data_IF_731854226543
#
_entry.id   IF_731854226543
#
_cell.length_a   1.000
_cell.length_b   1.000
_cell.length_c   1.000
_cell.angle_alpha   90.00
_cell.angle_beta   90.00
_cell.angle_gamma   90.00
#
_symmetry.space_group_name_H-M   'P 1'
#
loop_
_entity.id
_entity.type
_entity.pdbx_description
1 polymer ?
#
# COMPACT_ATOMS: atom_id res chain seq x y z
N UNK A 1 -30.19 -43.69 7.83
CA UNK A 1 -30.31 -44.91 7.29
C UNK A 1 -31.16 -44.62 6.11
N UNK A 2 -30.69 -45.66 5.19
CA UNK A 2 -30.77 -45.31 3.90
C UNK A 2 -30.64 -44.60 2.87
N UNK A 3 -29.47 -44.84 1.67
CA UNK A 3 -29.57 -45.67 0.50
C UNK A 3 -29.42 -45.55 -0.93
N UNK A 4 -28.97 -44.55 -1.50
CA UNK A 4 -28.56 -45.07 -2.73
C UNK A 4 -29.60 -44.77 -3.87
N UNK A 5 -28.52 -44.05 -4.46
CA UNK A 5 -29.11 -43.71 -6.24
C UNK A 5 -29.36 -44.60 -7.02
N UNK A 6 -29.90 -44.70 -8.58
CA UNK A 6 -29.73 -44.74 -9.55
C UNK A 6 -30.03 -43.97 -10.48
N UNK A 7 -29.70 -43.20 -12.03
CA UNK A 7 -28.96 -44.01 -13.17
C UNK A 7 -27.73 -42.62 -14.04
N UNK A 8 -26.84 -43.54 -14.76
CA UNK A 8 -26.20 -42.71 -16.09
C UNK A 8 -27.52 -42.86 -16.80
N UNK A 9 -26.97 -41.78 -18.30
CA UNK A 9 -26.38 -42.16 -19.55
C UNK A 9 -25.83 -40.63 -20.14
N UNK A 10 -24.89 -40.47 -20.54
CA UNK A 10 -24.03 -39.79 -22.04
C UNK A 10 -24.89 -39.52 -23.17
N UNK A 11 -24.30 -37.95 -23.31
CA UNK A 11 -23.59 -38.05 -24.81
C UNK A 11 -23.01 -36.84 -24.68
N UNK A 12 -21.65 -37.29 -25.38
CA UNK A 12 -20.80 -36.27 -25.99
C UNK A 12 -21.69 -35.53 -27.69
N UNK A 13 -21.48 -34.28 -28.01
CA UNK A 13 -21.40 -33.78 -29.92
C UNK A 13 -20.88 -32.76 -29.50
N UNK A 14 -19.60 -32.32 -30.23
CA UNK A 14 -19.06 -31.31 -30.63
C UNK A 14 -19.87 -30.42 -31.76
N UNK A 15 -20.02 -29.26 -31.78
CA UNK A 15 -19.50 -28.48 -33.02
C UNK A 15 -19.67 -26.82 -32.94
N UNK A 16 -19.03 -26.37 -33.61
CA UNK A 16 -19.00 -24.70 -33.58
C UNK A 16 -19.95 -23.79 -34.34
N UNK A 17 -20.91 -23.17 -34.14
CA UNK A 17 -21.35 -22.16 -34.79
C UNK A 17 -21.63 -20.77 -34.20
N UNK A 18 -21.01 -19.67 -34.60
CA UNK A 18 -21.32 -18.37 -34.14
C UNK A 18 -21.96 -17.55 -34.84
N UNK A 19 -23.13 -17.02 -33.89
CA UNK A 19 -23.72 -15.59 -34.50
C UNK A 19 -24.03 -15.12 -33.18
N UNK A 20 -24.26 -13.12 -33.00
CA UNK A 20 -24.67 -12.60 -32.03
C UNK A 20 -26.23 -12.53 -31.94
N UNK A 21 -26.73 -12.53 -30.76
CA UNK A 21 -27.24 -10.74 -30.90
C UNK A 21 -27.79 -10.55 -29.46
N UNK A 22 -27.54 -9.40 -28.49
CA UNK A 22 -27.98 -8.61 -27.61
C UNK A 22 -29.15 -9.06 -26.48
N UNK A 23 -28.50 -9.62 -25.55
CA UNK A 23 -29.41 -9.58 -24.44
C UNK A 23 -28.87 -8.53 -22.99
N UNK A 24 -29.95 -7.65 -23.04
CA UNK A 24 -29.66 -6.69 -21.91
C UNK A 24 -29.12 -7.56 -20.20
N UNK A 25 -27.72 -6.91 -19.72
CA UNK A 25 -27.41 -7.18 -18.77
C UNK A 25 -28.17 -6.64 -17.19
N UNK A 26 -28.25 -7.25 -16.98
CA UNK A 26 -29.34 -6.85 -15.66
C UNK A 26 -28.35 -6.26 -14.69
N UNK A 27 -28.58 -4.91 -13.83
CA UNK A 27 -27.46 -4.21 -13.60
C UNK A 27 -26.84 -5.03 -12.12
N UNK A 28 -25.39 -5.14 -11.90
CA UNK A 28 -24.68 -5.50 -11.16
C UNK A 28 -25.22 -4.77 -9.67
N UNK A 29 -25.97 -5.30 -8.35
CA UNK A 29 -25.27 -4.27 -7.13
C UNK A 29 -24.32 -4.43 -6.89
N UNK A 30 -24.16 -3.29 -6.42
CA UNK A 30 -22.37 -2.55 -5.95
C UNK A 30 -22.70 -3.17 -4.38
N UNK A 31 -21.69 -4.20 -4.00
CA UNK A 31 -20.75 -4.46 -2.63
C UNK A 31 -20.72 -3.27 -2.24
N UNK A 32 -21.66 -2.22 -1.55
CA UNK A 32 -20.81 -1.56 0.00
C UNK A 32 -19.89 -1.88 0.33
N UNK A 33 -18.80 -1.04 0.10
CA UNK A 33 -17.41 -1.17 1.19
C UNK A 33 -16.05 -0.85 0.21
N UNK A 34 -16.49 0.04 -1.58
CA UNK A 34 -15.11 -0.01 -1.91
C UNK A 34 -14.94 1.41 -1.94
N UNK A 35 -13.63 2.13 -1.23
CA UNK A 35 -13.33 3.15 -1.07
C UNK A 35 -12.21 3.54 -2.24
N UNK A 36 -13.17 4.12 -3.42
CA UNK A 36 -11.77 5.00 -4.32
C UNK A 36 -10.95 5.90 -3.99
N UNK A 37 -9.87 5.31 -4.11
CA UNK A 37 -8.92 6.41 -3.72
C UNK A 37 -8.72 6.85 -5.24
N UNK A 38 -9.28 8.34 -5.38
CA UNK A 38 -8.86 9.38 -6.78
C UNK A 38 -7.19 9.66 -6.55
N UNK A 39 -6.42 9.57 -7.45
CA UNK A 39 -5.33 9.96 -7.56
C UNK A 39 -5.73 11.63 -8.32
N UNK A 40 -5.67 12.94 -7.98
CA UNK A 40 -5.31 13.90 -8.65
C UNK A 40 -4.20 13.99 -9.62
N UNK A 41 -4.72 14.61 -10.75
CA UNK A 41 -3.52 14.37 -12.01
C UNK A 41 -2.02 15.73 -10.88
N UNK A 42 -1.36 15.81 -11.06
CA UNK A 42 -0.47 16.18 -10.84
C UNK A 42 0.36 17.31 -12.71
N UNK A 43 -0.03 18.38 -12.02
CA UNK A 43 -0.21 19.35 -12.91
C UNK A 43 0.98 20.21 -12.52
N UNK A 44 2.42 19.92 -13.89
CA UNK A 44 3.82 20.49 -13.51
C UNK A 44 3.72 21.86 -14.38
N UNK A 45 4.39 22.83 -13.31
CA UNK A 45 4.68 24.08 -13.53
C UNK A 45 5.78 24.33 -12.23
N UNK A 46 7.60 24.18 -12.74
CA UNK A 46 8.24 25.24 -13.03
C UNK A 46 9.32 24.52 -14.13
N UNK A 47 9.40 24.67 -15.30
CA UNK A 47 10.12 24.55 -16.47
C UNK A 47 10.32 23.22 -17.07
N UNK A 48 10.23 22.93 -18.63
CA UNK A 48 10.63 21.44 -18.85
C UNK A 48 12.38 21.24 -19.15
N UNK A 49 12.92 20.41 -17.89
CA UNK A 49 13.54 19.48 -17.96
C UNK A 49 12.25 18.63 -18.31
N UNK A 50 12.46 18.16 -19.57
CA UNK A 50 11.47 17.27 -20.38
C UNK A 50 12.16 15.99 -19.64
N UNK A 51 10.88 15.15 -18.62
CA UNK A 51 11.34 13.90 -18.25
C UNK A 51 12.28 13.35 -19.24
N UNK A 52 13.81 13.37 -19.36
CA UNK A 52 14.52 12.98 -19.52
C UNK A 52 14.26 11.21 -20.08
N UNK A 53 13.53 11.00 -21.25
CA UNK A 53 12.82 9.52 -21.32
C UNK A 53 14.32 9.12 -21.16
N UNK A 54 14.61 8.58 -19.88
CA UNK A 54 15.62 7.85 -19.16
C UNK A 54 16.00 6.51 -20.46
N UNK A 55 16.45 6.54 -21.06
CA UNK A 55 16.46 5.06 -21.76
C UNK A 55 16.66 3.79 -20.52
N UNK A 56 15.22 3.45 -20.02
CA UNK A 56 15.32 2.33 -19.21
C UNK A 56 14.44 0.85 -19.36
N UNK A 57 14.33 1.11 -20.58
CA UNK A 57 13.66 -0.21 -20.99
C UNK A 57 14.01 -1.55 -20.92
N UNK A 58 15.31 -1.92 -21.55
CA UNK A 58 16.16 -2.90 -21.41
C UNK A 58 16.30 -3.70 -20.04
N UNK A 59 17.31 -2.57 -19.31
CA UNK A 59 17.97 -3.28 -18.14
C UNK A 59 16.92 -3.37 -16.94
N UNK A 60 15.41 -3.10 -16.90
CA UNK A 60 14.30 -3.42 -15.64
C UNK A 60 13.88 -4.54 -16.29
N UNK A 61 13.85 -4.65 -17.94
CA UNK A 61 13.21 -5.74 -18.07
C UNK A 61 14.25 -7.26 -17.82
N UNK A 62 15.59 -7.06 -18.32
CA UNK A 62 16.26 -8.28 -18.01
C UNK A 62 16.36 -8.51 -16.45
N UNK A 63 16.36 -7.96 -15.46
CA UNK A 63 16.19 -7.85 -14.46
C UNK A 63 15.38 -8.58 -13.93
N UNK A 64 13.77 -7.94 -14.28
CA UNK A 64 12.55 -8.94 -14.01
C UNK A 64 13.02 -10.59 -14.71
N UNK A 65 13.27 -10.74 -15.95
CA UNK A 65 13.56 -12.04 -16.35
C UNK A 65 14.58 -12.71 -15.71
N UNK A 66 15.51 -12.34 -15.25
CA UNK A 66 16.31 -12.74 -13.94
C UNK A 66 15.89 -13.11 -12.72
N UNK A 67 14.42 -12.78 -12.76
CA UNK A 67 13.76 -13.09 -11.31
C UNK A 67 13.01 -14.22 -11.35
N UNK A 68 12.89 -14.86 -12.13
CA UNK A 68 11.90 -16.07 -12.57
C UNK A 68 10.74 -16.10 -12.24
N UNK A 69 10.37 -16.78 -11.86
CA UNK A 69 8.62 -16.47 -11.73
C UNK A 69 8.21 -16.27 -10.16
N UNK A 70 7.60 -14.91 -10.56
CA UNK A 70 6.54 -14.51 -9.48
C UNK A 70 6.38 -15.04 -7.80
N UNK A 71 6.88 -14.20 -6.89
CA UNK A 71 6.13 -14.99 -5.49
C UNK A 71 4.73 -15.05 -5.38
N UNK A 72 4.48 -16.40 -5.17
CA UNK A 72 2.87 -16.47 -5.07
C UNK A 72 2.47 -17.61 -3.63
N UNK A 73 1.51 -17.45 -3.12
CA UNK A 73 1.01 -18.15 -2.05
C UNK A 73 -0.10 -17.97 -1.75
N UNK A 74 -0.96 -19.19 -1.69
CA UNK A 74 -2.55 -19.21 -1.08
C UNK A 74 -3.12 -18.33 -0.36
N UNK A 75 -4.15 -18.50 -0.32
CA UNK A 75 -4.79 -17.06 0.39
C UNK A 75 -5.33 -17.63 2.11
N UNK A 76 -5.09 -19.16 1.96
CA UNK A 76 -5.03 -19.63 3.50
C UNK A 76 -3.24 -19.64 3.94
N UNK A 77 -2.23 -19.61 3.33
CA UNK A 77 -1.10 -18.83 3.86
C UNK A 77 -0.76 -17.61 3.99
N UNK A 78 -1.08 -16.93 3.27
CA UNK A 78 -1.05 -15.04 3.54
C UNK A 78 -2.06 -14.99 4.78
N UNK A 79 -3.22 -15.41 4.82
CA UNK A 79 -3.86 -15.13 5.87
C UNK A 79 -3.68 -15.47 7.34
N UNK A 80 -2.71 -16.51 6.96
CA UNK A 80 -2.06 -17.48 8.29
C UNK A 80 -1.03 -16.68 8.61
N UNK A 81 0.31 -15.69 7.77
CA UNK A 81 1.34 -15.10 7.46
C UNK A 81 0.93 -13.57 8.31
N UNK A 82 0.20 -13.24 7.77
CA UNK A 82 -0.69 -11.81 8.13
C UNK A 82 -1.14 -11.69 9.41
N UNK A 83 -1.61 -12.70 10.11
CA UNK A 83 -1.96 -12.80 11.55
C UNK A 83 -0.65 -13.48 12.26
N UNK A 84 0.20 -13.61 12.04
CA UNK A 84 1.36 -14.14 12.77
C UNK A 84 2.11 -12.54 12.63
N UNK A 85 2.32 -11.81 11.35
CA UNK A 85 3.40 -10.95 12.00
C UNK A 85 2.10 -9.74 12.28
N UNK A 86 0.84 -9.98 12.71
CA UNK A 86 -0.20 -9.05 14.02
C UNK A 86 0.09 -9.78 14.78
N UNK A 87 0.45 -10.78 15.43
CA UNK A 87 0.94 -10.79 16.70
C UNK A 87 1.82 -10.31 16.75
N UNK A 88 2.93 -11.15 16.37
CA UNK A 88 4.51 -9.90 16.58
C UNK A 88 4.49 -8.73 16.75
N UNK A 89 3.68 -7.79 15.66
CA UNK A 89 3.34 -6.45 15.80
C UNK A 89 3.12 -5.80 17.24
N UNK A 90 1.86 -6.82 17.61
CA UNK A 90 1.31 -6.26 19.05
C UNK A 90 2.13 -6.77 20.06
N UNK A 91 2.89 -7.97 20.54
CA UNK A 91 4.13 -8.22 20.86
C UNK A 91 5.36 -7.05 20.96
N UNK A 92 5.72 -6.94 20.14
CA UNK A 92 6.86 -5.35 19.99
C UNK A 92 6.51 -3.94 20.22
N UNK A 93 4.67 -3.68 19.95
CA UNK A 93 4.28 -2.80 20.48
C UNK A 93 4.62 -2.63 21.89
N UNK A 94 4.34 -3.25 22.96
CA UNK A 94 4.45 -3.68 24.53
C UNK A 94 5.86 -3.54 24.89
N UNK A 95 6.92 -3.73 23.95
CA UNK A 95 8.82 -3.83 24.08
C UNK A 95 9.12 -2.50 23.97
N UNK A 96 7.97 -1.54 22.87
CA UNK A 96 8.26 -0.10 23.12
C UNK A 96 8.13 0.67 24.31
N UNK A 97 8.67 0.57 25.05
CA UNK A 97 9.17 1.20 26.41
C UNK A 97 9.61 3.11 26.25
N UNK A 98 8.58 3.63 25.72
CA UNK A 98 9.02 5.18 25.72
C UNK A 98 7.72 5.85 26.24
N UNK A 99 8.34 6.98 27.00
CA UNK A 99 7.81 8.04 27.75
C UNK A 99 6.31 8.31 26.67
N UNK A 100 5.66 8.07 27.18
CA UNK A 100 4.25 8.52 26.36
C UNK A 100 4.05 9.72 25.79
N UNK A 101 3.98 10.20 24.62
CA UNK A 101 3.51 11.77 24.87
C UNK A 101 2.62 12.34 25.31
N UNK A 102 3.08 13.19 25.98
CA UNK A 102 1.53 14.03 26.78
C UNK A 102 0.68 13.91 25.54
N UNK A 103 -0.49 14.15 26.01
CA UNK A 103 -1.90 14.12 25.09
C UNK A 103 -1.96 15.83 25.12
N UNK A 104 -1.85 16.01 23.62
CA UNK A 104 -2.25 17.49 23.49
C UNK A 104 -3.70 18.03 23.58
N UNK A 105 -3.53 19.02 24.45
CA UNK A 105 -5.50 19.61 24.32
C UNK A 105 -6.06 19.47 22.74
N UNK A 106 -7.12 19.27 22.72
CA UNK A 106 -7.51 19.78 21.38
C UNK A 106 -7.87 21.61 22.01
N UNK A 107 -7.54 22.14 20.58
CA UNK A 107 -7.48 23.73 20.96
C UNK A 107 -8.94 24.13 20.24
N UNK A 108 -9.22 25.66 20.78
CA UNK A 108 -10.16 26.03 20.15
C UNK A 108 -10.44 25.91 18.44
N UNK A 109 -11.25 25.14 18.16
CA UNK A 109 -11.75 24.85 16.76
C UNK A 109 -12.05 25.83 15.96
N UNK A 110 -11.45 26.56 14.61
CA UNK A 110 -11.65 27.12 13.76
C UNK A 110 -12.66 26.81 12.83
N UNK A 111 -13.15 27.47 12.14
CA UNK A 111 -13.88 27.18 10.78
C UNK A 111 -12.99 27.57 9.74
N UNK A 112 -12.07 28.03 9.56
CA UNK A 112 -11.03 28.64 8.85
C UNK A 112 -10.03 27.54 8.83
N UNK A 113 -9.56 27.85 7.47
CA UNK A 113 -8.64 26.92 7.06
C UNK A 113 -7.19 27.25 7.75
N UNK A 114 -6.32 25.98 8.92
CA UNK A 114 -5.09 26.59 9.75
C UNK A 114 -4.10 27.10 8.23
N UNK A 115 -3.39 28.30 8.80
CA UNK A 115 -2.65 28.79 8.06
C UNK A 115 -0.95 28.30 8.11
N UNK A 116 -0.92 27.08 8.97
CA UNK A 116 0.38 27.13 9.39
C UNK A 116 0.20 25.41 10.09
N UNK A 117 1.38 24.88 9.71
CA UNK A 117 1.36 23.82 10.54
C UNK A 117 1.34 23.30 11.82
N UNK A 118 1.85 24.23 12.76
CA UNK A 118 1.47 24.56 14.57
C UNK A 118 -0.16 25.24 14.65
N UNK A 119 -0.71 25.79 13.88
CA UNK A 119 -2.16 25.57 14.06
C UNK A 119 -3.00 24.55 13.72
N UNK A 120 -2.55 23.63 12.85
CA UNK A 120 -3.25 22.89 12.44
C UNK A 120 -2.77 21.78 13.85
N UNK A 121 -1.54 22.09 14.28
CA UNK A 121 -1.89 20.50 15.13
C UNK A 121 -2.42 21.33 16.99
N UNK A 122 -2.08 22.64 16.77
CA UNK A 122 -2.66 23.20 18.13
C UNK A 122 -4.60 22.72 18.21
N UNK A 123 -5.19 22.55 16.68
CA UNK A 123 -7.06 22.75 16.74
C UNK A 123 -7.09 21.05 16.71
N UNK A 124 -5.99 20.19 16.31
CA UNK A 124 -6.29 18.53 16.20
C UNK A 124 -5.77 17.85 17.11
N UNK A 125 -4.97 18.50 18.28
CA UNK A 125 -4.01 18.18 19.18
C UNK A 125 -3.45 16.94 18.80
N UNK A 126 -2.88 17.12 17.69
CA UNK A 126 -1.47 16.08 17.22
C UNK A 126 -0.33 17.21 17.07
N UNK A 127 0.32 15.97 16.44
CA UNK A 127 2.22 16.55 16.47
C UNK A 127 3.02 15.84 15.09
N UNK A 128 3.69 16.65 14.83
CA UNK A 128 4.38 16.02 14.34
C UNK A 128 5.44 14.97 14.50
N UNK A 129 6.01 14.61 14.01
CA UNK A 129 6.57 13.29 14.99
C UNK A 129 8.42 12.98 13.77
N UNK A 130 9.55 13.60 13.54
CA UNK A 130 9.79 12.99 12.67
C UNK A 130 10.31 11.77 12.47
N UNK A 131 10.81 11.41 11.08
CA UNK A 131 10.78 10.47 10.49
C UNK A 131 12.33 10.44 9.55
N UNK A 132 13.12 9.17 9.39
CA UNK A 132 14.57 9.37 8.80
C UNK A 132 14.80 9.38 7.72
N UNK A 133 15.04 10.14 6.56
CA UNK A 133 15.48 10.27 5.37
C UNK A 133 16.67 9.22 4.73
N UNK A 134 15.52 8.00 5.04
CA UNK A 134 16.06 6.88 4.93
C UNK A 134 15.60 5.84 3.58
N UNK A 135 14.33 6.49 3.15
CA UNK A 135 13.57 5.55 2.54
C UNK A 135 12.50 4.46 3.34
N UNK A 136 12.83 4.47 4.57
CA UNK A 136 12.02 4.08 5.46
C UNK A 136 10.86 4.87 6.17
N UNK A 137 10.73 6.12 5.58
CA UNK A 137 10.01 7.38 6.61
C UNK A 137 8.27 6.87 6.46
N UNK A 138 8.10 6.19 5.72
CA UNK A 138 6.71 6.07 5.38
C UNK A 138 6.24 4.86 6.37
N UNK A 139 7.10 3.55 6.23
CA UNK A 139 6.51 2.50 7.10
C UNK A 139 6.96 3.10 8.73
N UNK A 140 8.04 3.90 9.27
CA UNK A 140 8.60 4.47 10.22
C UNK A 140 7.52 5.07 11.07
N UNK A 141 6.82 6.24 10.53
CA UNK A 141 5.84 6.44 10.55
C UNK A 141 4.56 5.54 11.05
N UNK A 142 3.64 5.34 10.31
CA UNK A 142 3.25 3.94 10.53
C UNK A 142 3.57 3.31 11.77
N UNK A 143 4.68 3.20 12.10
CA UNK A 143 5.37 1.96 13.44
C UNK A 143 5.11 3.16 14.79
N UNK A 144 5.69 4.19 14.60
CA UNK A 144 5.33 5.51 15.48
C UNK A 144 4.16 5.47 15.75
N UNK A 145 2.97 6.33 14.71
CA UNK A 145 1.76 6.11 15.19
C UNK A 145 0.88 4.99 15.96
N UNK A 146 1.80 3.85 15.31
CA UNK A 146 1.32 2.54 15.83
C UNK A 146 1.15 2.08 17.23
N UNK A 147 2.65 2.67 17.46
CA UNK A 147 2.96 2.60 19.11
C UNK A 147 3.04 3.75 20.22
N UNK A 148 2.53 4.59 19.70
CA UNK A 148 2.64 6.17 19.88
C UNK A 148 3.99 6.63 20.51
N UNK A 149 4.77 6.70 19.37
CA UNK A 149 5.81 6.21 20.24
C UNK A 149 7.23 6.97 19.23
N UNK A 150 8.19 8.40 19.81
CA UNK A 150 9.14 9.09 19.21
C UNK A 150 10.04 8.55 18.42
N UNK A 151 10.99 8.61 17.45
CA UNK A 151 11.98 8.44 17.17
C UNK A 151 12.96 8.10 18.16
N UNK A 152 13.40 9.20 19.48
CA UNK A 152 14.08 9.13 19.91
C UNK A 152 14.11 8.21 21.27
N UNK A 153 13.63 6.74 20.79
CA UNK A 153 13.72 5.66 22.02
C UNK A 153 14.08 4.68 21.57
N UNK A 154 14.07 3.64 22.44
CA UNK A 154 14.85 2.35 21.44
C UNK A 154 14.48 1.67 20.42
N UNK A 155 15.82 2.38 19.49
CA UNK A 155 16.04 1.46 17.85
C UNK A 155 15.62 0.35 17.99
N UNK A 156 15.29 -1.21 18.77
CA UNK A 156 15.23 -2.16 18.28
C UNK A 156 13.97 -2.28 18.58
N UNK A 157 13.37 -2.20 18.95
CA UNK A 157 11.47 -2.43 19.38
C UNK A 157 10.99 -1.76 17.99
N UNK A 158 11.41 -0.29 17.79
CA UNK A 158 10.92 0.40 16.51
C UNK A 158 11.17 -0.19 15.58
N UNK A 159 12.60 -0.66 15.42
CA UNK A 159 13.39 -1.39 13.84
C UNK A 159 12.36 -2.87 13.69
N UNK A 160 11.73 -3.79 14.96
CA UNK A 160 10.97 -4.94 14.75
C UNK A 160 9.52 -4.23 14.44
N UNK A 161 9.04 -3.22 14.58
CA UNK A 161 7.68 -2.70 14.68
C UNK A 161 7.60 -2.64 12.82
N UNK A 162 8.98 -1.56 12.21
CA UNK A 162 9.03 -2.06 11.07
C UNK A 162 9.08 -2.49 10.20
N UNK A 163 9.84 -3.53 10.43
CA UNK A 163 9.64 -5.06 10.06
C UNK A 163 8.47 -5.97 9.48
N UNK A 164 8.04 -5.80 10.60
CA UNK A 164 6.53 -6.55 10.72
C UNK A 164 5.57 -5.75 10.63
N UNK A 165 5.52 -4.26 10.20
CA UNK A 165 4.68 -3.98 8.95
C UNK A 165 5.19 -4.02 7.85
N UNK A 166 6.47 -3.67 7.17
CA UNK A 166 7.17 -4.43 5.96
C UNK A 166 6.29 -5.58 5.38
N UNK A 167 6.67 -6.54 6.31
CA UNK A 167 6.16 -8.42 6.29
C UNK A 167 4.21 -7.86 6.05
N UNK A 168 4.24 -7.44 6.90
CA UNK A 168 2.89 -7.50 7.15
C UNK A 168 2.09 -6.66 5.48
N UNK A 169 2.44 -5.40 5.53
CA UNK A 169 1.84 -4.75 4.02
C UNK A 169 2.18 -5.93 3.01
N UNK A 170 3.56 -6.67 2.77
CA UNK A 170 3.06 -7.53 1.88
C UNK A 170 2.11 -8.69 1.91
N UNK A 171 1.73 -9.38 2.99
CA UNK A 171 0.55 -10.33 2.99
C UNK A 171 -0.68 -9.55 2.84
N UNK A 172 -0.68 -8.68 3.84
CA UNK A 172 -2.05 -7.76 3.04
C UNK A 172 -2.64 -7.48 1.04
N UNK A 173 -1.51 -7.13 1.01
CA UNK A 173 -1.04 -6.60 -0.66
C UNK A 173 -1.41 -8.19 -1.73
N UNK A 174 -0.83 -9.23 -1.15
CA UNK A 174 -0.73 -10.25 -1.90
C UNK A 174 -2.29 -10.89 -1.86
N UNK A 175 -3.11 -11.14 -1.04
CA UNK A 175 -4.04 -11.18 -0.55
C UNK A 175 -5.24 -10.28 -1.88
N UNK A 176 -5.84 -11.03 -2.85
CA UNK A 176 -6.92 -10.74 -3.26
C UNK A 176 -6.54 -9.24 -4.33
N UNK A 177 -4.98 -9.23 -5.09
CA UNK A 177 -4.08 -7.78 -5.24
C UNK A 177 -4.45 -7.88 -6.43
N UNK A 178 -5.24 -8.38 -7.08
CA UNK A 178 -6.00 -8.20 -8.64
C UNK A 178 -7.66 -7.08 -8.39
N UNK A 179 -8.11 -7.54 -7.18
CA UNK A 179 -8.82 -6.76 -6.44
C UNK A 179 -8.76 -5.81 -5.93
N UNK A 180 -8.16 -5.52 -5.13
CA UNK A 180 -7.18 -4.43 -4.53
C UNK A 180 -6.80 -3.40 -4.93
N UNK A 181 -6.02 -3.84 -6.35
CA UNK A 181 -5.27 -2.72 -7.07
C UNK A 181 -5.20 -2.94 -8.50
N UNK A 182 -6.21 -2.02 -8.79
CA UNK A 182 -6.56 -2.66 -10.19
C UNK A 182 -5.11 -1.91 -11.64
N UNK A 183 -5.15 -2.16 -12.93
CA UNK A 183 -3.80 -2.46 -13.59
C UNK A 183 -3.58 -1.16 -13.44
N UNK A 184 -4.35 0.15 -14.11
CA UNK A 184 -3.95 1.32 -13.93
C UNK A 184 -2.80 1.74 -12.56
N UNK A 185 -3.33 1.52 -11.38
CA UNK A 185 -3.05 1.51 -10.18
C UNK A 185 -1.65 0.76 -9.82
N UNK A 186 -1.43 -0.27 -10.58
CA UNK A 186 -0.64 -0.80 -10.50
C UNK A 186 0.49 -0.05 -11.36
N UNK A 187 0.51 -0.10 -12.49
CA UNK A 187 1.31 0.93 -13.68
C UNK A 187 1.49 2.22 -12.74
N UNK A 188 1.01 2.83 -11.95
CA UNK A 188 1.38 4.11 -11.66
C UNK A 188 2.48 3.67 -10.47
N UNK A 189 2.06 3.11 -9.24
CA UNK A 189 3.15 2.59 -8.58
C UNK A 189 4.18 2.42 -8.83
N UNK A 190 4.21 1.12 -9.58
CA UNK A 190 5.59 0.69 -10.21
C UNK A 190 6.31 1.87 -11.11
N UNK A 191 5.78 2.93 -11.69
CA UNK A 191 6.32 3.67 -11.94
C UNK A 191 6.99 4.70 -11.54
N UNK A 192 6.71 4.92 -10.26
CA UNK A 192 6.93 5.70 -8.89
C UNK A 192 8.17 5.54 -8.55
N UNK A 193 8.17 4.05 -8.10
CA UNK A 193 9.23 3.48 -7.81
C UNK A 193 10.43 2.64 -8.92
N UNK A 194 10.11 3.11 -10.08
CA UNK A 194 11.54 3.10 -11.46
C UNK A 194 11.40 1.42 -11.65
N UNK A 195 10.03 0.39 -11.51
CA UNK A 195 10.28 -0.33 -11.71
C UNK A 195 9.42 -1.00 -13.12
N UNK A 196 8.94 -0.28 -13.30
CA UNK A 196 8.01 -0.27 -15.17
C UNK A 196 9.42 -0.04 -16.13
N UNK A 197 8.85 -0.41 -17.13
CA UNK A 197 9.27 -0.59 -18.70
C UNK A 197 8.36 -0.10 -19.61
N UNK A 198 8.78 -0.15 -20.83
CA UNK A 198 7.75 0.26 -22.09
C UNK A 198 7.01 -0.94 -22.47
N UNK A 199 5.97 -1.16 -23.07
CA UNK A 199 5.51 -2.45 -23.54
C UNK A 199 5.56 -3.47 -22.10
N UNK A 200 5.28 -3.29 -21.02
CA UNK A 200 4.96 -4.12 -20.29
C UNK A 200 3.57 -4.68 -19.78
N UNK A 201 3.17 -6.11 -20.30
CA UNK A 201 1.75 -6.65 -20.09
C UNK A 201 1.17 -6.34 -18.91
N UNK A 202 -0.07 -6.70 -19.05
CA UNK A 202 -1.10 -6.49 -17.59
C UNK A 202 -0.15 -7.40 -17.00
N UNK A 203 -0.44 -9.12 -16.97
CA UNK A 203 0.68 -10.18 -16.23
C UNK A 203 1.84 -9.98 -15.77
N UNK A 204 3.00 -8.85 -16.50
CA UNK A 204 4.03 -8.28 -15.88
C UNK A 204 4.08 -7.05 -15.02
N UNK A 205 3.37 -6.13 -15.37
CA UNK A 205 3.11 -5.27 -14.06
C UNK A 205 2.74 -6.16 -12.76
N UNK A 206 1.53 -7.50 -12.90
CA UNK A 206 0.74 -8.05 -11.88
C UNK A 206 2.26 -8.77 -11.22
N UNK A 207 2.86 -9.31 -11.73
CA UNK A 207 4.31 -10.08 -11.79
C UNK A 207 5.22 -9.23 -10.71
N UNK A 208 5.45 -8.06 -11.52
CA UNK A 208 6.30 -6.79 -10.81
C UNK A 208 5.99 -6.21 -9.68
N UNK A 209 4.74 -5.82 -9.61
CA UNK A 209 4.10 -5.57 -8.23
C UNK A 209 4.33 -6.70 -7.24
N UNK A 210 3.99 -7.81 -7.35
CA UNK A 210 4.47 -9.15 -6.56
C UNK A 210 5.83 -9.15 -6.12
N UNK A 211 6.99 -8.47 -6.95
CA UNK A 211 8.32 -9.02 -6.62
C UNK A 211 8.66 -7.21 -6.07
N UNK A 212 7.72 -6.14 -6.02
CA UNK A 212 8.03 -5.17 -5.49
C UNK A 212 7.71 -5.03 -4.09
N UNK A 213 6.47 -6.03 -3.81
CA UNK A 213 6.21 -5.93 -2.58
C UNK A 213 7.11 -7.19 -1.33
N UNK A 214 7.36 -8.58 -2.10
CA UNK A 214 8.73 -8.93 -1.77
C UNK A 214 10.49 -8.44 -1.32
N UNK A 215 10.29 -7.34 -2.14
CA UNK A 215 11.65 -6.54 -1.73
C UNK A 215 11.33 -5.64 -0.84
N UNK A 216 10.30 -4.65 -0.95
CA UNK A 216 9.20 -3.96 -0.18
C UNK A 216 10.02 -4.37 1.14
N UNK A 217 8.93 -5.99 1.60
CA UNK A 217 9.01 -6.41 2.42
C UNK A 217 10.38 -7.04 3.52
N UNK A 218 11.99 -7.24 2.67
CA UNK A 218 12.94 -7.90 2.44
C UNK A 218 13.59 -6.73 2.97
N UNK A 219 13.41 -5.33 2.72
CA UNK A 219 14.09 -3.97 2.80
C UNK A 219 14.55 -3.89 4.33
N UNK A 220 15.72 -3.44 4.74
CA UNK A 220 16.09 -2.89 5.62
C UNK A 220 15.20 -2.07 6.17
N UNK A 221 15.10 -2.23 7.55
CA UNK A 221 14.04 -1.69 8.59
C UNK A 221 14.44 -0.50 10.13
N UNK A 222 16.12 -0.55 9.95
CA UNK A 222 16.85 0.00 10.91
C UNK A 222 16.29 1.81 10.43
N UNK A 223 16.60 2.72 11.23
CA UNK A 223 16.44 3.92 11.15
C UNK A 223 17.65 4.78 10.16
N UNK A 224 18.56 4.47 10.48
CA UNK A 224 19.94 4.52 9.76
C UNK A 224 20.37 3.85 8.33
N UNK A 225 19.28 3.26 8.13
CA UNK A 225 19.23 1.64 7.11
C UNK A 225 18.69 2.60 6.11
N UNK A 226 19.85 2.69 4.60
CA UNK A 226 19.19 2.85 3.68
C UNK A 226 18.60 2.17 2.48
N UNK A 227 17.59 2.41 2.25
CA UNK A 227 16.70 1.41 1.54
C UNK A 227 16.16 1.81 0.26
N UNK A 228 16.54 1.29 -0.70
CA UNK A 228 17.12 1.89 -2.38
C UNK A 228 15.60 2.17 -2.84
N UNK A 229 15.60 3.18 -3.95
CA UNK A 229 14.62 3.65 -4.47
C UNK A 229 13.36 3.12 -5.11
N UNK A 230 13.94 1.79 -5.70
CA UNK A 230 13.01 0.80 -6.42
C UNK A 230 12.21 0.04 -4.77
N UNK A 231 12.04 0.59 -3.57
CA UNK A 231 11.74 -0.67 -2.53
C UNK A 231 10.80 0.60 -1.74
N UNK A 232 10.95 2.19 -2.25
CA UNK A 232 10.42 3.20 -1.29
C UNK A 232 8.66 2.68 -1.29
N UNK A 233 8.15 3.25 0.03
CA UNK A 233 6.80 2.96 -0.24
C UNK A 233 5.85 4.10 -0.72
N UNK A 234 4.47 4.23 -1.51
CA UNK A 234 4.00 5.07 -1.96
C UNK A 234 2.31 4.89 -0.95
N UNK A 235 1.66 5.63 -1.73
CA UNK A 235 0.07 5.78 -1.53
C UNK A 235 -0.51 4.32 -1.03
N UNK A 236 -0.30 3.27 -2.24
CA UNK A 236 -0.35 2.31 -2.53
C UNK A 236 -0.38 1.79 -1.36
N UNK A 237 0.92 1.25 -0.88
CA UNK A 237 1.17 0.73 0.26
C UNK A 237 0.61 1.39 1.77
N UNK A 238 0.42 2.62 1.69
CA UNK A 238 -0.56 2.80 2.73
C UNK A 238 -1.52 2.21 2.84
N UNK A 239 -2.37 2.02 1.79
CA UNK A 239 -3.77 1.18 2.45
C UNK A 239 -3.49 -0.04 2.68
N UNK A 240 -2.43 -0.59 2.49
CA UNK A 240 -2.30 -2.05 2.29
C UNK A 240 -1.75 -2.22 4.42
N UNK A 241 -0.87 -0.60 4.62
CA UNK A 241 -0.44 -0.58 5.96
C UNK A 241 -1.75 -0.57 6.60
N UNK A 242 -2.80 0.31 6.34
CA UNK A 242 -3.96 0.28 6.67
C UNK A 242 -4.68 -1.31 7.08
N UNK A 243 -4.83 -1.82 6.15
CA UNK A 243 -5.48 -2.56 6.12
C UNK A 243 -4.68 -4.11 7.28
N UNK A 244 -3.31 -3.97 6.85
CA UNK A 244 -2.56 -4.87 7.96
C UNK A 244 -2.67 -4.31 9.27
N UNK A 245 -2.48 -3.00 10.36
CA UNK A 245 -2.34 -2.54 10.97
C UNK A 245 -3.73 -2.96 11.87
N UNK A 246 -4.65 -2.43 10.79
CA UNK A 246 -6.34 -2.88 11.13
C UNK A 246 -6.85 -1.80 11.78
N UNK A 247 -6.16 -0.53 11.58
CA UNK A 247 -6.32 0.95 11.85
C UNK A 247 -6.47 1.72 10.69
N UNK A 248 -7.72 2.85 10.83
CA UNK A 248 -7.54 4.17 9.76
C UNK A 248 -6.65 4.85 9.99
N UNK A 249 -6.06 5.46 8.34
CA UNK A 249 -4.87 5.81 8.30
C UNK A 249 -5.17 7.07 7.55
N UNK A 250 -5.04 8.76 8.17
CA UNK A 250 -5.04 9.56 7.82
C UNK A 250 -3.78 10.57 7.51
N UNK A 251 -3.23 10.99 6.05
CA UNK A 251 -2.32 11.30 5.74
C UNK A 251 -2.61 12.85 5.41
N UNK A 252 -2.28 14.20 5.96
CA UNK A 252 -2.88 15.13 6.63
C UNK A 252 -0.73 15.74 5.21
N UNK A 253 -1.76 16.60 4.41
CA UNK A 253 -0.85 17.34 3.53
C UNK A 253 -0.78 18.85 3.50
N UNK A 254 -0.59 19.67 2.26
CA UNK A 254 -0.45 20.67 1.78
C UNK A 254 -0.96 20.48 0.10
N UNK A 255 -2.01 20.99 -0.02
CA UNK A 255 -2.18 20.90 -1.48
C UNK A 255 -1.08 21.37 -2.36
N UNK A 256 -0.73 20.92 -3.72
CA UNK A 256 0.40 21.29 -4.69
C UNK A 256 -0.06 22.49 -5.21
N UNK A 257 -1.58 22.88 -5.51
CA UNK A 257 -1.90 23.65 -6.13
C UNK A 257 -2.07 25.47 -5.76
N UNK A 258 -1.97 24.84 -4.43
CA UNK A 258 -2.20 26.12 -3.74
C UNK A 258 -1.55 25.99 -2.25
N UNK A 259 -0.24 26.49 -1.85
CA UNK A 259 0.26 26.00 -0.73
C UNK A 259 -0.70 26.41 0.49
N UNK A 260 -1.34 27.06 0.28
CA UNK A 260 -2.55 27.58 1.29
C UNK A 260 -3.43 26.85 1.71
N UNK A 261 -3.89 25.66 1.49
CA UNK A 261 -5.15 24.84 1.49
C UNK A 261 -4.72 23.46 1.71
N UNK A 262 -5.11 22.86 3.03
CA UNK A 262 -5.02 21.70 3.38
C UNK A 262 -5.69 20.31 2.78
N UNK A 263 -4.68 19.39 2.85
CA UNK A 263 -5.87 18.20 1.88
C UNK A 263 -5.83 16.71 3.08
N UNK A 264 -6.74 16.24 3.33
CA UNK A 264 -6.94 15.30 3.98
C UNK A 264 -7.05 14.11 3.32
N UNK A 265 -6.10 12.70 3.24
CA UNK A 265 -6.35 11.62 2.54
C UNK A 265 -6.90 10.43 3.80
N UNK A 266 -7.77 9.97 3.59
CA UNK A 266 -7.81 8.53 4.66
C UNK A 266 -8.31 7.16 3.50
N UNK A 267 -7.54 6.24 4.21
CA UNK A 267 -7.46 4.44 3.79
C UNK A 267 -8.27 4.45 5.04
N UNK A 268 -9.80 3.07 4.77
CA UNK A 268 -10.44 3.02 5.79
C UNK A 268 -10.26 0.95 4.88
#
# INVERSE_FOLDING_TARGET
>A
MELFRPLRRTLMVDEDEAESEDKQQPAAVQPDGIIEISSGEASATDDPQTPTQIAHDETTKKASEVRGAAPSWTTPVLMTKKRQERATLLAQKQRVNVAKYELLPLGSTSTADPQSVQEFEEELGVREVATPTTGNCMTMAVAQAYADAALEGSDEPLSQLTASIKRGVKYAGLLHLEDQLVHDLRQKALAHVRRNWKGMTRREYLNQFKWFLENYANSASGRNDLVSDDTWGGSDLMGMAANFVNQDIYVIGRGESSADTWELWGSG
#
